data_IF_989493762975
#
_entry.id   IF_989493762975
#
_cell.length_a   1.000
_cell.length_b   1.000
_cell.length_c   1.000
_cell.angle_alpha   90.00
_cell.angle_beta   90.00
_cell.angle_gamma   90.00
#
_symmetry.space_group_name_H-M   'P 1'
#
loop_
_entity.id
_entity.type
_entity.pdbx_description
1 polymer ?
#
# COMPACT_ATOMS: atom_id res chain seq x y z
N UNK A 1 40.55 21.82 37.83
CA UNK A 1 38.80 22.36 37.87
C UNK A 1 38.32 20.82 37.33
N UNK A 2 37.35 20.11 38.21
CA UNK A 2 36.69 19.12 37.65
C UNK A 2 35.18 19.46 37.85
N UNK A 3 34.50 18.50 36.95
CA UNK A 3 32.55 18.82 36.58
C UNK A 3 31.86 19.74 36.37
N UNK A 4 32.04 20.11 35.27
CA UNK A 4 31.34 20.75 34.21
C UNK A 4 30.80 20.42 32.70
N UNK A 5 31.02 19.12 32.65
CA UNK A 5 31.07 18.66 31.23
C UNK A 5 29.61 17.57 31.11
N UNK A 6 29.48 17.37 32.27
CA UNK A 6 27.74 16.46 32.37
C UNK A 6 26.43 16.89 32.83
N UNK A 7 26.41 18.11 32.77
CA UNK A 7 25.18 18.83 33.17
C UNK A 7 24.56 19.59 31.59
N UNK A 8 25.80 19.65 30.42
CA UNK A 8 25.16 20.36 29.27
C UNK A 8 24.37 19.67 28.73
N UNK A 9 24.80 18.02 28.29
CA UNK A 9 24.44 16.85 28.09
C UNK A 9 23.05 16.63 27.78
N UNK A 10 22.57 16.74 29.30
CA UNK A 10 21.06 15.83 29.56
C UNK A 10 19.46 17.17 28.97
N UNK A 11 20.08 18.39 28.86
CA UNK A 11 19.21 19.47 28.46
C UNK A 11 18.79 19.62 27.12
N UNK A 12 19.90 18.87 26.31
CA UNK A 12 19.68 18.78 24.76
C UNK A 12 19.31 17.47 24.63
N UNK A 13 18.67 16.49 25.23
CA UNK A 13 17.54 15.53 25.19
C UNK A 13 16.48 15.78 25.29
N UNK A 14 16.35 16.97 26.12
CA UNK A 14 15.03 16.44 26.20
C UNK A 14 13.72 17.43 25.46
N UNK A 15 14.69 17.95 24.76
CA UNK A 15 13.82 18.80 23.39
C UNK A 15 13.40 17.89 22.12
N UNK A 16 13.95 16.77 21.82
CA UNK A 16 13.78 15.80 20.80
C UNK A 16 12.30 14.90 20.90
N UNK A 17 12.10 15.04 21.62
CA UNK A 17 10.26 14.39 22.32
C UNK A 17 9.53 14.93 21.87
N UNK A 18 9.22 16.33 21.36
CA UNK A 18 8.20 16.82 21.14
C UNK A 18 7.92 17.22 20.05
N UNK A 19 8.58 17.28 19.05
CA UNK A 19 8.18 17.50 17.55
C UNK A 19 7.45 16.02 17.06
N UNK A 20 6.49 15.98 17.01
CA UNK A 20 4.87 15.82 16.06
C UNK A 20 6.15 15.58 14.61
N UNK A 21 5.00 14.52 13.86
CA UNK A 21 3.99 14.01 14.34
C UNK A 21 3.15 12.74 14.04
N UNK A 22 1.92 12.47 14.66
CA UNK A 22 1.34 11.55 13.89
C UNK A 22 1.12 11.78 12.03
N UNK A 23 2.31 11.60 11.96
CA UNK A 23 1.77 11.36 10.17
C UNK A 23 1.37 9.98 10.27
N UNK A 24 0.03 10.04 10.39
CA UNK A 24 -1.26 9.56 9.83
C UNK A 24 -1.13 9.94 8.35
N UNK A 25 -0.15 9.95 8.16
CA UNK A 25 0.61 9.81 6.33
C UNK A 25 -0.21 8.67 5.93
N UNK A 26 -1.56 8.86 5.66
CA UNK A 26 -2.19 8.46 4.35
C UNK A 26 -1.38 8.23 3.25
N UNK A 27 -0.04 7.99 3.32
CA UNK A 27 0.76 7.96 1.96
C UNK A 27 0.46 6.72 1.64
N UNK A 28 -0.94 6.87 0.58
CA UNK A 28 -0.81 5.91 -0.38
C UNK A 28 0.36 5.37 -1.08
N UNK A 29 1.43 4.33 -0.39
CA UNK A 29 2.59 3.56 -1.08
C UNK A 29 2.17 3.68 -2.28
N UNK A 30 2.66 4.84 -3.40
CA UNK A 30 3.20 4.28 -4.71
C UNK A 30 3.96 3.73 -4.89
N UNK A 31 3.28 2.36 -4.70
CA UNK A 31 4.13 1.37 -5.13
C UNK A 31 3.93 1.97 -6.81
N UNK A 32 5.20 1.42 -7.38
CA UNK A 32 5.94 2.10 -9.00
C UNK A 32 4.88 1.02 -9.79
N UNK A 33 3.27 1.22 -9.76
CA UNK A 33 2.73 0.16 -10.47
C UNK A 33 1.59 1.18 -10.76
N UNK A 34 1.15 1.06 -11.73
CA UNK A 34 0.26 2.71 -12.22
C UNK A 34 -1.17 2.55 -11.03
N UNK A 35 -2.17 3.16 -11.21
CA UNK A 35 -3.31 3.56 -10.91
C UNK A 35 -4.44 2.50 -10.56
N UNK A 36 -3.99 1.35 -11.00
CA UNK A 36 -4.53 -0.05 -11.61
C UNK A 36 -4.01 -1.12 -10.33
N UNK A 37 -3.32 -1.04 -9.65
CA UNK A 37 -2.48 -1.81 -9.27
C UNK A 37 -2.30 -1.99 -7.92
N UNK A 38 -2.61 -2.96 -6.80
CA UNK A 38 -3.21 -3.07 -5.28
C UNK A 38 -4.51 -2.53 -4.85
N UNK A 39 -5.34 -3.16 -5.49
CA UNK A 39 -6.69 -2.56 -5.97
C UNK A 39 -7.70 -3.49 -6.60
N UNK A 40 -8.65 -3.99 -6.25
CA UNK A 40 -9.66 -4.59 -6.38
C UNK A 40 -10.62 -4.07 -7.63
N UNK A 41 -10.52 -4.93 -8.55
CA UNK A 41 -11.54 -4.36 -10.15
C UNK A 41 -12.71 -5.33 -10.41
N UNK A 42 -13.95 -4.70 -10.26
CA UNK A 42 -15.48 -5.37 -10.69
C UNK A 42 -15.52 -5.35 -11.75
N UNK A 43 -14.63 -4.26 -12.41
CA UNK A 43 -15.01 -4.08 -13.82
C UNK A 43 -13.42 -4.30 -14.11
N UNK A 44 -12.59 -5.43 -15.21
CA UNK A 44 -11.56 -5.62 -15.34
C UNK A 44 -11.20 -5.89 -16.70
N UNK A 45 -10.61 -5.49 -17.30
CA UNK A 45 -10.68 -5.57 -19.18
C UNK A 45 -11.80 -5.67 -20.06
N UNK A 46 -12.99 -6.77 -19.95
CA UNK A 46 -13.91 -6.46 -20.73
C UNK A 46 -14.94 -6.86 -19.89
N UNK A 47 -14.60 -7.40 -18.97
CA UNK A 47 -15.76 -8.18 -17.66
C UNK A 47 -16.30 -7.35 -16.96
N UNK A 48 -17.65 -6.80 -17.35
CA UNK A 48 -18.22 -5.81 -16.28
C UNK A 48 -18.54 -5.86 -15.06
N UNK A 49 -18.59 -7.55 -14.33
CA UNK A 49 -19.60 -7.89 -13.48
C UNK A 49 -18.40 -8.74 -12.51
N UNK A 50 -17.28 -8.94 -12.69
CA UNK A 50 -16.40 -9.52 -11.62
C UNK A 50 -15.77 -10.12 -12.79
N UNK A 51 -14.74 -11.52 -12.16
CA UNK A 51 -14.34 -12.35 -12.68
C UNK A 51 -15.04 -13.78 -12.47
N UNK A 52 -14.58 -14.52 -13.07
CA UNK A 52 -14.91 -16.18 -13.24
C UNK A 52 -13.94 -16.69 -12.39
N UNK A 53 -14.20 -17.71 -11.39
CA UNK A 53 -12.95 -18.99 -11.00
C UNK A 53 -12.08 -19.32 -12.43
N UNK A 54 -12.64 -19.61 -13.17
CA UNK A 54 -12.20 -19.69 -14.53
C UNK A 54 -10.92 -18.96 -14.87
N UNK A 55 -11.72 -17.49 -15.01
CA UNK A 55 -10.80 -16.35 -15.65
C UNK A 55 -9.65 -15.52 -14.76
N UNK A 56 -8.96 -16.69 -13.70
CA UNK A 56 -8.12 -16.24 -12.80
C UNK A 56 -7.07 -16.20 -13.56
N UNK A 57 -6.62 -16.61 -14.22
CA UNK A 57 -5.33 -16.25 -15.50
C UNK A 57 -5.44 -15.27 -16.56
N UNK A 58 -6.47 -14.90 -16.83
CA UNK A 58 -6.90 -13.50 -17.66
C UNK A 58 -6.97 -12.69 -16.92
N UNK A 59 -7.47 -12.47 -15.51
CA UNK A 59 -7.25 -11.39 -14.43
C UNK A 59 -5.95 -10.72 -13.97
N UNK A 60 -4.87 -12.45 -13.98
CA UNK A 60 -3.59 -12.21 -13.64
C UNK A 60 -2.67 -11.93 -14.93
N UNK A 61 -2.87 -11.96 -15.99
CA UNK A 61 -2.48 -11.40 -17.61
C UNK A 61 -2.76 -10.23 -17.51
N UNK A 62 -4.02 -9.75 -17.16
CA UNK A 62 -4.54 -8.52 -17.56
C UNK A 62 -3.80 -7.43 -16.41
N UNK A 63 -3.48 -7.86 -15.52
CA UNK A 63 -3.24 -6.65 -13.87
C UNK A 63 -1.47 -6.79 -14.69
N UNK A 64 -0.69 -7.69 -15.35
CA UNK A 64 0.55 -7.62 -15.29
C UNK A 64 0.83 -6.71 -16.50
N UNK A 65 -0.01 -6.67 -16.87
CA UNK A 65 0.49 -5.10 -18.35
C UNK A 65 0.73 -3.83 -17.20
N UNK A 66 0.38 -4.01 -16.04
CA UNK A 66 0.67 -2.89 -15.24
C UNK A 66 1.42 -2.68 -13.80
N UNK A 67 1.32 -4.18 -13.24
CA UNK A 67 1.11 -4.49 -12.27
C UNK A 67 2.26 -5.75 -12.47
N UNK A 68 2.54 -6.65 -10.99
CA UNK A 68 3.35 -7.63 -10.63
C UNK A 68 2.15 -9.21 -10.69
N UNK A 69 0.81 -8.89 -11.25
CA UNK A 69 -0.16 -9.81 -11.45
C UNK A 69 -1.64 -9.60 -10.93
N UNK A 70 -1.63 -10.62 -10.62
CA UNK A 70 -3.24 -10.43 -10.69
C UNK A 70 -4.18 -12.01 -9.82
N UNK A 71 -5.25 -12.01 -9.44
CA UNK A 71 -6.03 -13.43 -8.79
C UNK A 71 -7.98 -12.69 -8.65
N UNK A 72 -8.42 -13.45 -9.26
CA UNK A 72 -9.87 -13.60 -8.67
C UNK A 72 -10.26 -13.90 -7.59
N UNK A 73 -10.92 -12.53 -6.97
CA UNK A 73 -11.21 -13.10 -5.41
C UNK A 73 -12.50 -13.24 -5.37
N UNK A 74 -13.32 -13.77 -4.55
CA UNK A 74 -14.63 -13.44 -3.87
C UNK A 74 -14.56 -12.03 -2.28
N UNK A 75 -14.80 -11.20 -3.09
CA UNK A 75 -15.12 -9.70 -2.43
C UNK A 75 -16.13 -9.25 -2.33
N UNK A 76 -17.12 -9.06 -0.78
CA UNK A 76 -18.02 -7.59 -1.06
C UNK A 76 -19.28 -8.85 -1.41
N UNK A 77 -19.50 -10.01 -1.55
CA UNK A 77 -20.75 -10.73 -2.07
C UNK A 77 -20.65 -11.23 -3.61
N UNK A 78 -19.47 -10.88 -4.11
CA UNK A 78 -18.91 -10.74 -5.65
C UNK A 78 -17.11 -11.68 -5.95
N UNK A 79 -17.03 -11.99 -7.16
CA UNK A 79 -15.63 -12.00 -7.64
C UNK A 79 -14.85 -10.66 -8.32
N UNK A 80 -14.00 -10.73 -7.68
CA UNK A 80 -13.04 -9.17 -7.99
C UNK A 80 -12.12 -9.45 -8.61
N UNK A 81 -11.65 -9.09 -9.20
CA UNK A 81 -10.06 -9.07 -9.95
C UNK A 81 -9.05 -8.07 -9.13
N UNK A 82 -8.09 -8.81 -8.48
CA UNK A 82 -7.59 -7.99 -7.67
C UNK A 82 -5.93 -7.81 -7.92
N UNK A 83 -5.61 -6.96 -8.64
CA UNK A 83 -3.97 -6.96 -9.32
C UNK A 83 -3.17 -6.11 -7.49
N UNK A 84 -2.21 -6.76 -8.11
CA UNK A 84 -1.15 -6.80 -6.84
C UNK A 84 0.38 -5.77 -7.58
N UNK A 85 0.59 -5.23 -6.46
CA UNK A 85 1.73 -4.58 -5.96
C UNK A 85 2.93 -5.64 -5.86
#
# INVERSE_FOLDING_TARGET
MARAGAAVVLVVLAFLVASAGNSTTNVPTVSSSGPMCCNEHRPWGDNQMGCSPDQNGDCDSWCQTWCRGGECKFRHGHNQCHCYC
#
